data_IF_530877974628
#
_entry.id   IF_530877974628
#
_cell.length_a   1.000
_cell.length_b   1.000
_cell.length_c   1.000
_cell.angle_alpha   90.00
_cell.angle_beta   90.00
_cell.angle_gamma   90.00
#
_symmetry.space_group_name_H-M   'P 1'
#
loop_
_entity.id
_entity.type
_entity.pdbx_description
1 polymer ?
#
# COMPACT_ATOMS: atom_id res chain seq x y z
N UNK A 1 -3.04 -11.87 6.68
CA UNK A 1 -4.18 -11.66 6.42
C UNK A 1 -4.24 -10.32 4.94
N UNK A 2 -4.07 -10.40 3.85
CA UNK A 2 -4.17 -9.72 3.38
C UNK A 2 -4.84 -8.21 2.61
N UNK A 3 -4.81 -7.21 2.94
CA UNK A 3 -5.76 -6.07 2.26
C UNK A 3 -5.35 -5.56 1.36
N UNK A 4 -6.03 -5.22 0.33
CA UNK A 4 -5.79 -4.27 -1.12
C UNK A 4 -6.50 -3.13 -1.19
N UNK A 5 -5.74 -2.25 -1.47
CA UNK A 5 -6.50 -1.09 -1.26
C UNK A 5 -5.95 -0.30 -2.50
N UNK A 6 -6.90 0.24 -3.65
CA UNK A 6 -6.99 0.99 -4.77
C UNK A 6 -7.17 2.14 -5.13
N UNK A 7 -6.18 3.08 -5.03
CA UNK A 7 -5.69 4.36 -4.48
C UNK A 7 -5.22 4.86 -6.08
N UNK A 8 -5.16 6.15 -6.04
CA UNK A 8 -4.73 7.16 -6.92
C UNK A 8 -3.58 8.02 -6.47
N UNK A 9 -2.46 7.87 -6.96
CA UNK A 9 -1.10 8.55 -6.67
C UNK A 9 -0.95 9.84 -7.72
N UNK A 10 -0.18 11.10 -6.81
CA UNK A 10 0.28 12.16 -8.16
C UNK A 10 1.62 11.89 -8.53
N UNK A 11 1.98 11.62 -9.98
CA UNK A 11 2.95 11.21 -10.47
C UNK A 11 3.28 12.69 -11.43
N UNK A 12 4.13 13.67 -10.80
CA UNK A 12 4.46 15.19 -11.32
C UNK A 12 3.11 15.88 -11.23
N UNK A 13 2.47 15.82 -12.02
CA UNK A 13 0.37 16.27 -12.11
C UNK A 13 -0.02 15.21 -13.12
N UNK A 14 -0.32 14.17 -13.28
CA UNK A 14 -0.97 13.17 -13.49
C UNK A 14 -1.07 12.23 -12.33
N UNK A 15 -2.55 11.74 -12.36
CA UNK A 15 -2.91 10.54 -11.40
C UNK A 15 -2.85 9.50 -12.16
N UNK A 16 -2.18 8.92 -11.11
CA UNK A 16 -1.84 7.53 -11.38
C UNK A 16 -2.76 6.40 -10.43
N UNK A 17 -3.46 5.43 -11.18
CA UNK A 17 -3.89 4.49 -10.31
C UNK A 17 -3.30 3.56 -10.21
N UNK A 18 -3.42 3.18 -8.73
CA UNK A 18 -2.17 2.80 -7.85
C UNK A 18 -2.81 1.29 -6.88
N UNK A 19 -2.33 0.39 -6.47
CA UNK A 19 -3.08 -0.75 -5.68
C UNK A 19 -1.72 -1.10 -4.64
N UNK A 20 -2.48 -0.97 -4.16
CA UNK A 20 -1.63 -1.13 -2.29
C UNK A 20 -1.80 -2.54 -1.53
N UNK A 21 -0.85 -3.22 -1.43
CA UNK A 21 -1.30 -4.30 -0.35
C UNK A 21 -0.37 -4.06 0.65
N UNK A 22 -1.16 -4.52 1.81
CA UNK A 22 -1.09 -4.76 3.23
C UNK A 22 -1.37 -6.15 3.55
N UNK A 23 -0.16 -6.61 3.85
CA UNK A 23 -0.07 -7.87 4.40
C UNK A 23 0.45 -7.81 5.84
N UNK A 24 -1.12 -8.17 6.96
CA UNK A 24 -0.94 -8.47 8.61
C UNK A 24 -0.44 -9.58 8.65
N UNK A 25 0.50 -9.91 9.55
CA UNK A 25 1.54 -10.96 10.00
C UNK A 25 1.11 -11.13 11.53
N UNK A 26 1.40 -11.77 11.85
CA UNK A 26 1.08 -11.93 13.25
C UNK A 26 2.78 -12.16 14.36
N UNK A 27 2.67 -11.34 14.74
CA UNK A 27 4.19 -10.79 15.60
C UNK A 27 4.10 -9.40 16.51
N UNK A 28 5.15 -8.89 16.83
CA UNK A 28 5.18 -7.99 17.35
C UNK A 28 4.42 -6.72 16.38
N UNK A 29 3.91 -5.33 16.82
CA UNK A 29 3.41 -4.40 16.12
C UNK A 29 4.67 -4.03 15.56
N UNK A 30 5.11 -3.84 14.09
CA UNK A 30 6.06 -3.34 13.38
C UNK A 30 5.18 -3.04 12.03
N UNK A 31 5.64 -1.90 11.32
CA UNK A 31 5.25 -1.40 10.06
C UNK A 31 6.67 -1.14 9.35
N UNK A 32 6.30 -1.67 7.81
CA UNK A 32 7.40 -1.65 7.23
C UNK A 32 6.42 -1.47 5.55
N UNK A 33 7.17 -0.44 5.31
CA UNK A 33 6.82 -0.04 3.66
C UNK A 33 7.52 -0.77 2.57
N UNK A 34 7.03 -1.67 1.50
CA UNK A 34 7.85 -2.39 0.75
C UNK A 34 7.36 -1.70 -0.75
N UNK A 35 8.07 -1.04 -1.40
CA UNK A 35 7.88 -0.63 -2.66
C UNK A 35 8.59 0.62 -3.34
#
# INVERSE_FOLDING_TARGET
MLAIVNSVVLVGLEGQSVRVEVDISNGLPVCEIVG
#
